data_IF_642932900529
#
_entry.id   IF_642932900529
#
_cell.length_a   1.000
_cell.length_b   1.000
_cell.length_c   1.000
_cell.angle_alpha   90.00
_cell.angle_beta   90.00
_cell.angle_gamma   90.00
#
_symmetry.space_group_name_H-M   'P 1'
#
loop_
_entity.id
_entity.type
_entity.pdbx_description
1 polymer ?
#
# COMPACT_ATOMS: atom_id res chain seq x y z
N UNK A 1 1.11 -22.69 0.77
CA UNK A 1 0.64 -21.12 -0.12
C UNK A 1 -0.85 -22.05 -0.45
N UNK A 2 -2.05 -21.14 -0.33
CA UNK A 2 -3.32 -22.17 -0.82
C UNK A 2 -3.40 -21.62 -1.91
N UNK A 3 -2.67 -22.04 -3.22
CA UNK A 3 -2.63 -21.77 -4.70
C UNK A 3 -1.55 -22.71 -5.45
N UNK A 4 -2.69 -22.91 -6.80
CA UNK A 4 -1.69 -24.45 -7.89
C UNK A 4 -0.56 -23.77 -7.23
N UNK A 5 0.46 -24.90 -8.14
CA UNK A 5 1.76 -24.81 -8.36
C UNK A 5 1.89 -23.70 -9.25
N UNK A 6 1.09 -23.86 -10.14
CA UNK A 6 1.21 -22.87 -11.88
C UNK A 6 0.96 -21.59 -11.68
N UNK A 7 0.06 -21.34 -9.97
CA UNK A 7 -0.66 -19.96 -9.91
C UNK A 7 0.87 -19.38 -9.37
N UNK A 8 1.11 -20.09 -8.21
CA UNK A 8 2.46 -19.69 -7.49
C UNK A 8 3.63 -19.29 -8.18
N UNK A 9 3.93 -20.09 -9.19
CA UNK A 9 5.46 -19.95 -10.25
C UNK A 9 5.15 -18.69 -10.92
N UNK A 10 3.79 -18.70 -11.80
CA UNK A 10 3.98 -17.38 -12.69
C UNK A 10 3.58 -15.99 -11.82
N UNK A 11 3.27 -15.83 -10.77
CA UNK A 11 3.09 -14.39 -9.52
C UNK A 11 4.36 -13.78 -9.80
N UNK A 12 5.36 -15.08 -9.69
CA UNK A 12 6.51 -14.88 -9.40
C UNK A 12 7.12 -13.89 -11.01
N UNK A 13 7.30 -14.16 -11.69
CA UNK A 13 7.33 -13.81 -12.74
C UNK A 13 6.33 -12.69 -13.63
N UNK A 14 5.51 -12.37 -12.57
CA UNK A 14 4.53 -10.91 -12.85
C UNK A 14 5.03 -9.47 -12.30
N UNK A 15 4.85 -8.85 -13.17
CA UNK A 15 5.38 -6.83 -12.78
C UNK A 15 5.09 -6.95 -11.63
N UNK A 16 5.77 -6.65 -10.42
CA UNK A 16 5.54 -5.68 -8.85
C UNK A 16 5.90 -6.89 -8.25
N UNK A 17 6.11 -8.23 -8.37
CA UNK A 17 6.44 -9.47 -7.79
C UNK A 17 7.36 -8.99 -6.65
N UNK A 18 8.13 -8.51 -7.29
CA UNK A 18 9.80 -7.73 -6.51
C UNK A 18 9.56 -6.92 -5.17
N UNK A 19 8.40 -5.81 -5.66
CA UNK A 19 7.99 -5.39 -5.20
C UNK A 19 7.22 -5.33 -3.79
N UNK A 20 6.22 -5.88 -4.11
CA UNK A 20 5.42 -7.05 -3.22
C UNK A 20 6.27 -7.81 -2.01
N UNK A 21 7.26 -8.74 -2.42
CA UNK A 21 8.38 -8.96 -1.64
C UNK A 21 9.59 -8.22 -0.90
N UNK A 22 9.46 -6.89 -1.37
CA UNK A 22 10.69 -6.18 -0.87
C UNK A 22 10.00 -5.82 1.02
N UNK A 23 10.18 -6.33 1.92
CA UNK A 23 10.61 -5.79 3.36
C UNK A 23 10.71 -4.16 3.09
N UNK A 24 9.08 -3.58 3.93
CA UNK A 24 9.42 -2.33 4.36
C UNK A 24 10.12 -1.69 4.70
N UNK A 25 10.42 -2.42 6.02
CA UNK A 25 11.43 -1.59 7.24
C UNK A 25 13.00 -1.69 6.60
N UNK A 26 13.50 -2.50 5.12
CA UNK A 26 14.73 -2.32 4.81
C UNK A 26 14.78 -1.05 3.84
N UNK A 27 16.14 -0.30 3.18
CA UNK A 27 15.95 0.41 3.11
C UNK A 27 16.53 0.34 1.71
N UNK A 28 15.90 -0.34 0.90
CA UNK A 28 15.86 -1.06 -0.08
C UNK A 28 14.69 -0.69 -1.37
N UNK A 29 15.16 0.28 -2.64
CA UNK A 29 14.83 0.76 -3.27
C UNK A 29 14.60 -0.05 -4.98
N UNK A 30 13.40 -1.14 -4.83
CA UNK A 30 13.06 -0.83 -6.64
C UNK A 30 13.96 -0.56 -7.76
N UNK A 31 14.54 -0.65 -8.29
CA UNK A 31 15.54 0.10 -9.50
C UNK A 31 14.45 -0.43 -10.62
N UNK A 32 14.85 -1.55 -11.24
CA UNK A 32 14.28 -2.21 -12.26
C UNK A 32 13.70 -4.00 -11.62
N UNK A 33 12.32 -4.41 -12.38
CA UNK A 33 12.50 -5.73 -12.01
C UNK A 33 13.19 -6.68 -13.48
N UNK A 34 13.51 -8.05 -13.02
CA UNK A 34 13.39 -8.84 -13.88
C UNK A 34 12.36 -9.09 -14.84
N UNK A 35 12.89 -9.11 -16.47
CA UNK A 35 12.03 -9.59 -17.39
C UNK A 35 11.42 -11.31 -17.70
N UNK A 36 12.15 -11.43 -16.78
CA UNK A 36 12.39 -13.52 -17.10
C UNK A 36 12.84 -13.74 -15.77
N UNK A 37 12.76 -14.91 -15.44
CA UNK A 37 12.33 -16.06 -14.51
C UNK A 37 13.99 -16.59 -14.67
N UNK A 38 14.09 -17.04 -15.78
CA UNK A 38 15.05 -17.79 -16.56
C UNK A 38 16.40 -16.97 -16.26
N UNK A 39 16.48 -16.08 -17.07
CA UNK A 39 18.09 -14.94 -17.07
C UNK A 39 18.14 -13.23 -16.77
N UNK A 40 16.68 -13.16 -16.41
CA UNK A 40 16.31 -11.68 -16.35
C UNK A 40 17.47 -11.19 -15.33
N UNK A 41 17.10 -10.27 -14.99
CA UNK A 41 18.51 -8.90 -14.30
C UNK A 41 17.25 -8.34 -13.33
N UNK A 42 16.98 -8.24 -12.05
CA UNK A 42 16.48 -7.14 -11.41
C UNK A 42 17.24 -6.12 -10.27
N UNK A 43 17.17 -4.84 -10.44
CA UNK A 43 18.05 -3.97 -9.94
C UNK A 43 17.55 -3.73 -8.21
N UNK A 44 17.95 -3.65 -7.69
CA UNK A 44 17.61 -3.14 -6.28
C UNK A 44 18.84 -2.24 -5.63
N UNK A 45 18.24 -1.21 -5.67
CA UNK A 45 19.08 0.61 -4.94
C UNK A 45 19.45 0.55 -3.49
N UNK A 46 20.17 0.76 -2.96
CA UNK A 46 20.97 0.83 -1.52
C UNK A 46 21.54 1.91 -1.18
N UNK A 47 21.26 2.37 0.15
CA UNK A 47 21.76 4.08 0.55
C UNK A 47 23.28 3.97 -0.05
N UNK A 48 23.72 5.41 0.33
CA UNK A 48 25.07 5.20 -0.68
C UNK A 48 25.37 4.78 -1.71
N UNK A 49 24.37 5.02 -3.25
CA UNK A 49 24.54 4.54 -4.55
C UNK A 49 24.93 3.36 -4.80
N UNK A 50 25.14 2.05 -3.90
CA UNK A 50 25.25 0.80 -3.94
C UNK A 50 23.84 0.25 -5.12
N UNK A 51 24.46 -1.06 -5.58
CA UNK A 51 23.42 -1.59 -6.62
C UNK A 51 23.45 -2.85 -5.66
N UNK A 52 22.46 -3.76 -5.98
CA UNK A 52 22.67 -5.38 -5.49
C UNK A 52 21.54 -5.39 -7.28
N UNK A 53 22.42 -5.86 -7.89
CA UNK A 53 22.08 -6.84 -9.02
C UNK A 53 21.79 -8.29 -8.85
N UNK A 54 20.51 -8.87 -8.58
CA UNK A 54 20.14 -9.90 -9.12
C UNK A 54 19.98 -10.56 -10.38
N UNK A 55 21.07 -11.56 -10.25
CA UNK A 55 20.97 -12.22 -12.00
C UNK A 55 19.96 -13.71 -12.02
N UNK A 56 19.22 -13.46 -12.48
CA UNK A 56 18.60 -14.91 -12.53
C UNK A 56 19.73 -15.92 -13.58
N UNK A 57 19.43 -17.22 -13.45
CA UNK A 57 19.99 -18.09 -13.79
C UNK A 57 19.57 -19.69 -14.00
N UNK A 58 19.95 -19.40 -15.57
CA UNK A 58 19.32 -20.24 -16.58
C UNK A 58 18.92 -21.84 -16.52
N UNK A 59 20.91 -21.86 -15.91
CA UNK A 59 20.73 -23.23 -15.49
C UNK A 59 19.95 -23.85 -14.41
N UNK A 60 19.20 -23.02 -13.45
CA UNK A 60 18.70 -23.04 -12.38
C UNK A 60 17.04 -23.56 -12.74
N UNK A 61 17.00 -22.37 -13.83
CA UNK A 61 15.31 -22.79 -14.30
C UNK A 61 14.33 -23.64 -14.86
N UNK A 62 13.58 -24.38 -13.62
CA UNK A 62 12.83 -25.45 -14.39
C UNK A 62 11.31 -25.29 -13.76
N UNK A 63 10.76 -24.08 -14.89
CA UNK A 63 9.04 -24.12 -14.54
C UNK A 63 8.17 -25.63 -14.54
N UNK A 64 7.55 -25.45 -13.34
CA UNK A 64 6.82 -24.51 -12.81
C UNK A 64 7.69 -24.68 -11.24
N UNK A 65 8.76 -25.90 -11.18
CA UNK A 65 9.20 -26.43 -10.15
C UNK A 65 9.99 -24.99 -9.28
N UNK A 66 11.31 -24.69 -10.09
CA UNK A 66 12.62 -23.91 -9.65
C UNK A 66 12.78 -22.86 -10.47
N UNK A 67 13.37 -21.29 -9.34
CA UNK A 67 14.01 -20.37 -10.53
C UNK A 67 15.24 -20.54 -9.58
N UNK A 68 16.74 -19.42 -10.12
CA UNK A 68 17.63 -18.90 -8.95
C UNK A 68 17.88 -17.82 -9.17
N UNK A 69 18.34 -17.04 -8.64
CA UNK A 69 18.85 -15.80 -8.49
C UNK A 69 20.39 -15.62 -7.75
N UNK A 70 21.38 -14.72 -8.37
CA UNK A 70 22.61 -14.74 -8.06
C UNK A 70 22.57 -13.16 -7.85
N UNK A 71 23.93 -12.49 -6.53
CA UNK A 71 24.22 -11.17 -6.83
C UNK A 71 25.44 -11.09 -7.54
N UNK A 72 25.68 -10.47 -8.80
CA UNK A 72 26.11 -10.10 -9.43
C UNK A 72 27.22 -8.97 -9.64
N UNK A 73 26.75 -7.43 -9.03
CA UNK A 73 26.86 -6.27 -8.92
C UNK A 73 28.32 -6.25 -8.05
N UNK A 74 29.33 -5.54 -8.22
CA UNK A 74 30.74 -5.07 -7.54
C UNK A 74 30.07 -3.56 -7.12
N UNK A 75 30.46 -3.60 -6.20
CA UNK A 75 31.70 -4.12 -4.79
C UNK A 75 30.90 -5.08 -4.25
N UNK A 76 29.61 -4.92 -4.34
CA UNK A 76 28.81 -5.78 -3.28
C UNK A 76 29.12 -7.52 -3.30
N UNK A 77 29.16 -8.14 -4.45
CA UNK A 77 29.39 -9.24 -4.81
C UNK A 77 31.18 -9.43 -4.45
N UNK A 78 31.70 -8.91 -4.34
CA UNK A 78 33.11 -8.82 -3.90
C UNK A 78 32.99 -9.60 -2.72
N UNK A 79 32.11 -8.71 -1.75
CA UNK A 79 31.93 -8.92 -0.07
C UNK A 79 30.70 -9.89 0.57
N UNK A 80 29.72 -10.14 -0.21
CA UNK A 80 28.69 -10.74 -0.35
C UNK A 80 28.47 -12.01 -1.48
N UNK A 81 28.45 -13.25 -1.12
CA UNK A 81 28.23 -13.86 -1.62
C UNK A 81 26.57 -14.21 -1.37
N UNK A 82 25.88 -14.38 -2.72
CA UNK A 82 24.47 -14.81 -2.54
C UNK A 82 24.15 -15.23 -3.73
N UNK A 83 23.67 -16.96 -3.32
CA UNK A 83 22.80 -17.40 -4.49
C UNK A 83 21.53 -17.87 -3.87
N UNK A 84 20.08 -17.66 -4.10
CA UNK A 84 18.72 -17.87 -3.92
C UNK A 84 18.59 -18.44 -4.39
N UNK A 85 17.74 -19.88 -3.95
CA UNK A 85 17.07 -20.93 -5.02
C UNK A 85 15.24 -20.86 -4.11
N UNK A 86 14.65 -20.50 -5.49
CA UNK A 86 13.37 -20.54 -4.88
C UNK A 86 12.68 -21.84 -5.81
N UNK A 87 12.19 -22.77 -4.72
CA UNK A 87 11.72 -24.19 -5.12
C UNK A 87 10.06 -24.31 -4.68
N UNK A 88 9.49 -24.77 -5.89
CA UNK A 88 7.75 -25.00 -5.80
C UNK A 88 7.82 -26.36 -5.95
N UNK A 89 7.04 -27.26 -5.01
CA UNK A 89 6.13 -28.32 -4.54
C UNK A 89 4.67 -28.08 -4.74
N UNK A 90 3.99 -28.80 -5.88
CA UNK A 90 2.99 -29.55 -5.37
C UNK A 90 3.29 -30.22 -3.99
N UNK A 91 1.42 -29.76 -3.04
CA UNK A 91 1.32 -30.62 -2.13
C UNK A 91 -0.12 -31.54 -2.91
N UNK A 92 -0.97 -30.46 -2.89
CA UNK A 92 -2.21 -31.11 -3.93
C UNK A 92 -2.47 -30.06 -4.90
N UNK A 93 -3.89 -30.26 -5.90
CA UNK A 93 -3.83 -29.52 -6.43
C UNK A 93 -4.79 -28.33 -6.24
N UNK A 94 -4.62 -27.92 -5.48
CA UNK A 94 -4.93 -26.54 -4.78
C UNK A 94 -3.87 -26.18 -3.93
N UNK A 95 -3.10 -26.57 -3.54
CA UNK A 95 -1.74 -26.14 -2.45
C UNK A 95 -0.48 -26.09 -2.82
N UNK A 96 0.47 -25.62 -2.80
CA UNK A 96 1.68 -25.19 -3.19
C UNK A 96 2.48 -25.02 -1.91
N UNK A 97 3.58 -25.73 -1.92
CA UNK A 97 5.00 -25.44 -1.28
C UNK A 97 6.34 -25.26 -1.53
N UNK A 98 5.91 -23.58 -0.55
CA UNK A 98 7.26 -22.71 -1.58
C UNK A 98 8.84 -23.25 -0.55
N UNK A 99 9.57 -23.21 -0.89
CA UNK A 99 11.01 -23.32 -0.26
C UNK A 99 12.15 -22.38 -1.01
N UNK A 100 12.70 -21.32 0.21
CA UNK A 100 13.76 -20.46 -0.35
C UNK A 100 15.18 -21.03 0.45
N UNK A 101 15.74 -21.31 -0.69
CA UNK A 101 17.31 -21.66 0.04
C UNK A 101 18.05 -21.01 -0.31
N UNK A 102 18.93 -20.28 0.47
CA UNK A 102 19.95 -19.10 0.21
C UNK A 102 21.04 -19.47 1.04
N UNK A 103 22.10 -19.87 -0.14
CA UNK A 103 23.43 -19.56 -0.06
C UNK A 103 24.54 -18.46 -0.06
N UNK A 104 24.71 -17.92 1.28
CA UNK A 104 25.26 -16.87 1.55
C UNK A 104 26.22 -16.84 2.93
N UNK A 105 27.27 -15.69 3.14
CA UNK A 105 28.07 -15.39 3.80
C UNK A 105 27.00 -14.78 5.52
N UNK A 106 25.92 -13.55 4.68
CA UNK A 106 24.94 -13.34 5.53
C UNK A 106 24.66 -14.11 6.91
N UNK A 107 24.59 -13.87 8.10
CA UNK A 107 24.07 -14.79 8.92
C UNK A 107 22.37 -14.81 8.93
N UNK A 108 22.17 -16.07 9.14
CA UNK A 108 20.10 -16.25 8.68
C UNK A 108 19.35 -15.10 9.79
N UNK A 109 20.35 -15.57 10.93
CA UNK A 109 19.24 -14.32 11.88
C UNK A 109 19.07 -12.78 11.16
N UNK A 110 19.63 -12.68 10.56
CA UNK A 110 19.69 -11.83 9.75
C UNK A 110 18.83 -11.42 9.03
N UNK A 111 18.32 -12.34 8.29
CA UNK A 111 17.09 -13.03 6.96
C UNK A 111 16.20 -13.30 7.53
N UNK A 112 15.84 -13.93 8.74
CA UNK A 112 14.48 -14.82 9.34
C UNK A 112 13.69 -13.82 9.00
N UNK A 113 13.81 -12.52 9.54
CA UNK A 113 12.60 -11.78 9.25
C UNK A 113 11.75 -10.97 8.15
N UNK A 114 13.22 -11.49 7.25
CA UNK A 114 12.73 -10.94 5.30
C UNK A 114 12.04 -12.18 5.29
N UNK A 115 12.71 -13.22 5.17
CA UNK A 115 12.10 -14.40 4.84
C UNK A 115 10.23 -14.33 5.09
N UNK A 116 10.17 -14.20 6.53
CA UNK A 116 9.18 -14.93 6.84
C UNK A 116 8.01 -13.68 7.09
N UNK A 117 8.22 -12.29 6.09
CA UNK A 117 7.58 -11.59 5.19
C UNK A 117 7.62 -11.59 4.20
N UNK A 118 8.53 -12.22 3.47
CA UNK A 118 8.32 -12.93 1.98
C UNK A 118 7.19 -13.24 1.64
N UNK A 119 6.84 -14.89 2.69
CA UNK A 119 6.20 -16.20 2.63
C UNK A 119 5.11 -15.42 3.08
N UNK A 120 4.71 -14.07 4.12
CA UNK A 120 3.20 -14.06 4.73
C UNK A 120 2.67 -13.01 3.47
N UNK A 121 3.43 -12.28 2.64
CA UNK A 121 3.14 -11.17 1.63
C UNK A 121 2.54 -11.91 0.31
N UNK A 122 3.54 -13.25 0.09
CA UNK A 122 3.20 -14.07 -1.07
C UNK A 122 1.67 -14.94 -0.82
N UNK A 123 1.45 -15.54 0.34
CA UNK A 123 0.51 -16.05 0.93
C UNK A 123 -0.83 -14.96 0.46
N UNK A 124 -0.79 -13.32 1.49
CA UNK A 124 -1.62 -12.97 1.34
C UNK A 124 -2.02 -12.37 0.47
N UNK A 125 -1.42 -12.01 -0.93
CA UNK A 125 -1.56 -11.63 -2.17
C UNK A 125 -2.66 -12.66 -3.23
N UNK A 126 -1.58 -13.78 -2.67
CA UNK A 126 -2.72 -15.13 -3.31
C UNK A 126 -3.90 -15.27 -2.80
N UNK A 127 -4.26 -15.17 -1.60
CA UNK A 127 -5.22 -15.09 -0.81
C UNK A 127 -6.16 -13.90 -1.40
N UNK A 128 -5.77 -12.89 -1.56
CA UNK A 128 -6.61 -11.51 -2.02
C UNK A 128 -7.29 -11.47 -3.67
N UNK A 129 -5.92 -12.20 -4.57
CA UNK A 129 -6.17 -12.46 -5.86
C UNK A 129 -7.35 -13.63 -5.76
N UNK A 130 -7.20 -15.17 -5.09
CA UNK A 130 -8.37 -15.97 -5.29
C UNK A 130 -9.62 -15.20 -4.24
N UNK A 131 -10.05 -14.87 -3.56
CA UNK A 131 -11.30 -13.97 -3.05
C UNK A 131 -11.70 -13.27 -4.35
N UNK A 132 -10.91 -12.25 -5.24
CA UNK A 132 -11.17 -11.15 -6.13
C UNK A 132 -11.75 -11.85 -7.46
N UNK A 133 -11.29 -13.57 -7.79
CA UNK A 133 -12.00 -13.98 -8.95
C UNK A 133 -13.13 -13.77 -8.83
N UNK A 134 -14.17 -14.08 -8.08
CA UNK A 134 -15.50 -14.32 -7.93
C UNK A 134 -16.01 -13.21 -8.32
N UNK A 135 -15.33 -11.88 -8.46
CA UNK A 135 -15.96 -10.56 -8.83
C UNK A 135 -15.49 -10.25 -10.99
N UNK A 136 -14.64 -10.89 -11.01
CA UNK A 136 -14.20 -10.65 -12.19
C UNK A 136 -13.69 -11.92 -12.84
N UNK A 137 -14.70 -12.24 -14.64
CA UNK A 137 -14.63 -12.96 -15.27
C UNK A 137 -13.11 -13.22 -15.89
N UNK A 138 -12.15 -12.53 -15.85
CA UNK A 138 -10.68 -12.65 -16.46
C UNK A 138 -10.05 -11.01 -16.07
N UNK A 139 -8.88 -10.98 -16.60
CA UNK A 139 -7.73 -9.65 -16.75
C UNK A 139 -8.38 -8.49 -16.96
N UNK A 140 -8.05 -7.22 -16.26
CA UNK A 140 -8.24 -5.89 -16.23
C UNK A 140 -7.39 -5.00 -16.90
N UNK A 141 -7.45 -4.50 -18.08
CA UNK A 141 -6.50 -3.11 -18.12
C UNK A 141 -6.98 -1.93 -16.74
N UNK A 142 -6.12 -1.72 -16.11
CA UNK A 142 -6.12 -0.82 -15.19
C UNK A 142 -5.63 0.77 -15.19
N UNK A 143 -6.38 1.94 -15.45
CA UNK A 143 -5.32 3.27 -15.85
C UNK A 143 -5.05 3.81 -13.90
N UNK A 144 -3.56 4.08 -13.82
CA UNK A 144 -3.49 4.35 -12.38
C UNK A 144 -2.84 5.70 -12.04
N UNK A 145 -3.21 6.90 -11.99
CA UNK A 145 -2.70 8.53 -11.75
C UNK A 145 -2.14 8.25 -10.54
N UNK A 146 -0.62 8.32 -10.16
CA UNK A 146 -0.14 8.55 -8.51
C UNK A 146 0.62 7.54 -8.52
N UNK A 147 0.75 6.66 -9.26
CA UNK A 147 1.41 5.11 -9.44
C UNK A 147 2.76 4.80 -9.12
N UNK A 148 3.91 6.21 -8.85
CA UNK A 148 5.25 5.88 -8.22
C UNK A 148 4.80 6.21 -6.78
N UNK A 149 3.47 6.46 -6.44
CA UNK A 149 3.54 6.93 -4.63
C UNK A 149 3.61 5.85 -3.32
N UNK A 150 3.53 5.73 -2.69
CA UNK A 150 3.12 5.10 -1.53
C UNK A 150 2.15 3.94 -1.61
N UNK A 151 0.65 4.43 -1.70
CA UNK A 151 -0.19 3.66 -2.07
C UNK A 151 -0.10 3.34 -3.70
N UNK A 152 -0.06 3.91 -4.09
CA UNK A 152 -0.24 3.45 -5.49
C UNK A 152 0.71 2.85 -6.08
N UNK A 153 1.64 2.30 -5.63
CA UNK A 153 2.84 1.37 -5.72
C UNK A 153 2.42 0.32 -5.02
N UNK A 154 1.83 0.17 -4.28
CA UNK A 154 1.29 -1.38 -3.29
C UNK A 154 0.29 -1.66 -4.65
N UNK A 155 -0.88 -1.09 -4.68
CA UNK A 155 -1.99 -1.13 -5.76
C UNK A 155 -1.68 -1.30 -6.95
N UNK A 156 -0.55 -0.75 -7.96
CA UNK A 156 -0.20 -1.01 -9.11
C UNK A 156 0.69 -2.56 -8.84
N UNK A 157 1.36 -2.79 -8.16
CA UNK A 157 2.15 -3.75 -8.05
C UNK A 157 0.87 -5.19 -7.33
N UNK A 158 -0.21 -5.24 -6.44
CA UNK A 158 -0.59 -5.90 -6.53
C UNK A 158 -1.93 -6.36 -7.52
N UNK A 159 -2.73 -5.38 -8.18
CA UNK A 159 -2.81 -5.73 -9.66
C UNK A 159 -2.63 -6.09 -10.70
N UNK A 160 -0.65 -5.80 -10.62
CA UNK A 160 0.22 -6.76 -11.78
C UNK A 160 -0.13 -8.01 -11.33
N UNK A 161 0.63 -8.64 -10.77
CA UNK A 161 0.40 -9.53 -9.84
C UNK A 161 -1.09 -10.52 -9.52
N UNK A 162 -1.64 -9.82 -9.46
CA UNK A 162 -3.43 -10.62 -9.96
C UNK A 162 -3.36 -11.13 -11.12
N UNK A 163 -2.56 -10.28 -12.48
CA UNK A 163 -2.29 -10.76 -14.23
C UNK A 163 -3.37 -9.19 -14.43
N UNK A 164 -3.52 -8.47 -13.74
CA UNK A 164 -4.21 -7.28 -15.07
C UNK A 164 -2.97 -6.41 -15.42
N UNK A 165 -3.43 -5.79 -16.27
CA UNK A 165 -2.42 -4.39 -17.30
C UNK A 165 -2.73 -3.37 -16.31
N UNK A 166 -1.75 -2.91 -16.04
CA UNK A 166 -1.74 -1.61 -15.26
C UNK A 166 -1.13 -0.40 -16.23
N UNK A 167 -1.76 0.16 -16.62
CA UNK A 167 -1.54 1.73 -17.58
C UNK A 167 -1.20 2.93 -16.22
N UNK A 168 -0.27 3.28 -16.21
CA UNK A 168 0.59 4.34 -15.35
C UNK A 168 0.12 5.71 -16.01
N UNK A 169 -0.99 6.65 -15.60
CA UNK A 169 -0.91 8.05 -15.81
C UNK A 169 0.21 8.56 -15.10
N UNK A 170 1.45 8.86 -15.60
CA UNK A 170 2.68 10.11 -15.81
C UNK A 170 2.52 10.98 -15.95
N UNK A 171 3.09 12.18 -14.84
CA UNK A 171 3.13 13.65 -15.15
C UNK A 171 4.60 14.23 -16.30
N UNK A 172 5.04 12.90 -16.30
CA UNK A 172 6.56 13.00 -17.02
C UNK A 172 6.00 12.53 -18.64
N UNK A 173 7.16 12.89 -19.74
CA UNK A 173 7.13 11.51 -21.02
C UNK A 173 7.45 10.60 -20.47
N UNK A 174 6.27 9.57 -20.86
CA UNK A 174 6.46 8.00 -20.84
C UNK A 174 7.51 7.24 -21.08
N UNK A 175 7.93 6.40 -20.68
CA UNK A 175 9.13 5.54 -21.23
C UNK A 175 8.98 4.23 -20.75
N UNK A 176 7.76 3.68 -20.94
CA UNK A 176 7.28 2.75 -21.09
C UNK A 176 6.05 2.27 -21.59
N UNK A 177 5.47 1.06 -22.87
CA UNK A 177 3.89 0.61 -23.34
C UNK A 177 2.70 0.81 -22.57
N UNK A 178 3.50 0.67 -21.15
CA UNK A 178 2.42 0.60 -20.19
C UNK A 178 2.46 2.00 -19.27
N UNK A 179 2.70 3.59 -19.87
CA UNK A 179 2.65 4.57 -19.20
C UNK A 179 2.26 5.48 -20.44
N UNK A 180 1.58 6.32 -19.64
CA UNK A 180 0.70 7.30 -20.89
C UNK A 180 0.62 8.57 -20.09
N UNK A 181 1.14 9.44 -20.82
CA UNK A 181 1.55 11.28 -20.26
C UNK A 181 -0.08 11.93 -19.81
N UNK A 182 -0.38 12.19 -18.74
CA UNK A 182 -1.27 12.49 -18.04
C UNK A 182 -0.89 14.16 -17.49
N UNK A 183 -1.70 15.50 -18.56
CA UNK A 183 -1.33 16.51 -17.99
C UNK A 183 -2.73 16.70 -16.96
N UNK A 184 -2.76 17.07 -15.63
CA UNK A 184 -3.28 17.04 -14.93
C UNK A 184 -4.90 18.36 -14.96
N UNK A 185 -4.58 19.26 -15.55
CA UNK A 185 -4.43 20.20 -16.35
C UNK A 185 -6.25 20.40 -17.32
N UNK A 186 -5.23 19.62 -18.06
CA UNK A 186 -5.92 19.14 -19.51
C UNK A 186 -5.44 17.45 -20.11
N UNK A 187 -6.54 16.91 -19.70
CA UNK A 187 -5.80 15.79 -20.06
C UNK A 187 -6.25 15.04 -21.26
N UNK A 188 -5.40 14.28 -21.96
CA UNK A 188 -6.21 14.24 -23.41
C UNK A 188 -7.47 13.36 -23.31
N UNK A 189 -8.37 13.26 -24.47
CA UNK A 189 -9.44 12.67 -25.06
C UNK A 189 -9.35 11.13 -24.79
N UNK A 190 -8.30 10.74 -26.07
CA UNK A 190 -8.01 9.00 -25.41
C UNK A 190 -7.32 8.93 -24.58
N UNK A 191 -7.06 9.55 -23.02
CA UNK A 191 -6.22 9.43 -22.16
C UNK A 191 -6.80 7.63 -22.01
N UNK A 192 -7.60 7.55 -21.93
CA UNK A 192 -8.74 6.50 -21.08
C UNK A 192 -8.69 5.20 -22.49
N UNK A 193 -8.20 5.16 -23.36
CA UNK A 193 -8.67 4.45 -24.29
C UNK A 193 -8.48 2.91 -23.87
N UNK A 194 -9.44 1.92 -23.97
CA UNK A 194 -9.09 0.57 -24.09
C UNK A 194 -8.63 0.35 -22.24
N UNK A 195 -9.20 1.34 -21.74
CA UNK A 195 -9.30 1.21 -19.91
C UNK A 195 -10.40 0.79 -19.89
N UNK A 196 -10.29 -0.60 -18.89
CA UNK A 196 -11.57 -0.89 -18.30
C UNK A 196 -11.96 -0.20 -16.81
N UNK A 197 -11.03 -0.02 -16.43
CA UNK A 197 -10.85 1.29 -14.67
C UNK A 197 -9.91 1.76 -14.39
N UNK A 198 -10.53 3.03 -13.83
CA UNK A 198 -9.26 3.91 -13.27
C UNK A 198 -9.28 4.18 -11.66
N UNK A 199 -8.12 4.03 -11.48
CA UNK A 199 -7.49 4.14 -9.69
C UNK A 199 -6.95 5.77 -9.92
N UNK A 200 -7.60 6.76 -9.29
CA UNK A 200 -7.12 8.14 -9.12
C UNK A 200 -6.57 8.34 -7.69
N UNK A 201 -5.24 7.97 -7.70
CA UNK A 201 -4.45 8.14 -6.13
C UNK A 201 -3.77 9.25 -6.46
N UNK A 202 -3.60 10.95 -7.62
CA UNK A 202 -2.76 11.39 -7.61
C UNK A 202 -3.06 12.69 -6.44
N UNK A 203 -2.28 13.63 -5.94
CA UNK A 203 -2.63 14.21 -4.93
C UNK A 203 -1.28 15.01 -4.70
N UNK A 204 -0.95 16.45 -4.20
CA UNK A 204 -0.01 16.66 -3.08
C UNK A 204 0.15 16.32 -1.94
N UNK A 205 1.08 15.84 -1.24
CA UNK A 205 0.91 15.53 0.35
C UNK A 205 0.54 16.63 1.31
N UNK A 206 -0.41 15.73 1.68
CA UNK A 206 -0.87 16.74 3.23
C UNK A 206 -0.25 16.85 4.08
N UNK A 207 0.77 16.32 3.77
CA UNK A 207 2.07 16.41 5.24
C UNK A 207 2.47 17.80 4.87
N UNK A 208 2.43 18.61 5.84
CA UNK A 208 3.21 20.14 6.11
C UNK A 208 2.66 20.82 7.35
N UNK A 209 3.04 22.25 6.74
CA UNK A 209 2.22 23.29 7.85
C UNK A 209 1.28 23.58 7.07
N UNK A 210 0.08 23.79 7.92
CA UNK A 210 -1.40 24.46 7.21
C UNK A 210 -1.18 25.98 7.19
N UNK A 211 -0.53 26.19 6.18
CA UNK A 211 -0.46 28.17 5.52
C UNK A 211 -1.95 27.79 4.10
N UNK A 212 -2.26 28.36 4.37
CA UNK A 212 -3.05 29.39 3.09
C UNK A 212 -2.64 28.72 1.73
N UNK A 213 -1.15 28.88 1.81
CA UNK A 213 -0.36 28.69 0.32
C UNK A 213 -0.58 26.95 0.15
N UNK A 214 -0.06 26.57 1.55
CA UNK A 214 0.08 24.84 1.31
C UNK A 214 -1.57 24.54 1.32
N UNK A 215 -2.89 24.74 1.28
CA UNK A 215 -3.85 24.44 1.41
C UNK A 215 -4.29 24.67 0.27
N UNK A 216 -4.17 25.72 -0.59
CA UNK A 216 -4.64 26.00 -1.77
C UNK A 216 -3.94 24.89 -2.83
N UNK A 217 -2.55 24.87 -2.71
CA UNK A 217 -1.58 23.63 -3.28
C UNK A 217 -2.31 22.34 -3.24
N UNK A 218 -2.77 21.72 -2.21
CA UNK A 218 -3.23 20.71 -1.21
C UNK A 218 -4.99 20.59 -2.53
N UNK A 219 -5.63 21.53 -2.47
CA UNK A 219 -6.46 21.78 -3.26
C UNK A 219 -6.46 21.61 -4.87
N UNK A 220 -6.39 22.28 -5.03
CA UNK A 220 -5.87 22.41 -6.48
C UNK A 220 -4.84 21.45 -7.30
N UNK A 221 -4.10 20.63 -6.34
CA UNK A 221 -3.29 19.06 -6.98
C UNK A 221 -5.06 18.10 -6.78
N UNK A 222 -5.74 18.21 -6.58
CA UNK A 222 -7.01 17.31 -6.06
C UNK A 222 -8.45 17.91 -7.16
N UNK A 223 -8.92 18.58 -6.72
CA UNK A 223 -10.21 18.82 -7.24
C UNK A 223 -10.47 19.07 -8.60
N UNK A 224 -9.44 20.17 -9.47
CA UNK A 224 -9.29 20.59 -10.90
C UNK A 224 -8.83 19.23 -11.28
N UNK A 225 -7.99 18.59 -11.19
CA UNK A 225 -7.57 17.47 -11.89
C UNK A 225 -8.43 16.22 -11.69
N UNK A 226 -8.91 16.10 -10.42
CA UNK A 226 -9.98 14.92 -10.28
C UNK A 226 -11.43 15.04 -11.57
N UNK A 227 -11.51 16.19 -11.11
CA UNK A 227 -12.88 16.62 -12.66
C UNK A 227 -12.33 16.28 -13.84
N UNK A 228 -11.38 17.00 -14.02
CA UNK A 228 -10.99 16.76 -15.66
C UNK A 228 -10.95 15.05 -16.22
N UNK A 229 -10.04 14.36 -15.27
CA UNK A 229 -10.38 12.81 -15.46
C UNK A 229 -11.48 12.03 -15.31
N UNK A 230 -12.01 12.56 -14.44
CA UNK A 230 -13.91 11.88 -14.06
C UNK A 230 -14.63 12.14 -15.79
N UNK A 231 -14.64 13.40 -16.29
CA UNK A 231 -15.05 14.28 -17.57
C UNK A 231 -14.63 13.26 -18.77
N UNK A 232 -13.12 12.81 -18.51
CA UNK A 232 -12.66 11.53 -19.46
C UNK A 232 -13.05 10.44 -19.65
N UNK A 233 -13.19 10.39 -18.54
CA UNK A 233 -14.11 8.81 -17.66
C UNK A 233 -14.96 8.51 -18.26
N UNK A 234 -15.68 9.57 -18.22
CA UNK A 234 -17.18 9.57 -18.60
C UNK A 234 -17.41 9.82 -19.97
N UNK A 235 -16.40 10.07 -20.75
CA UNK A 235 -16.47 10.28 -22.05
C UNK A 235 -15.75 8.88 -22.69
N UNK A 236 -15.36 7.92 -22.12
CA UNK A 236 -13.81 6.91 -22.21
C UNK A 236 -13.74 5.91 -21.97
N UNK A 237 -15.17 5.30 -22.04
CA UNK A 237 -15.53 3.93 -21.72
C UNK A 237 -14.99 3.03 -20.47
N UNK A 238 -14.15 3.35 -19.49
CA UNK A 238 -14.37 2.38 -18.30
C UNK A 238 -15.64 2.53 -17.54
N UNK A 239 -15.91 1.28 -16.94
CA UNK A 239 -16.75 0.52 -16.28
C UNK A 239 -17.05 1.33 -14.76
N UNK A 240 -15.77 1.92 -14.36
CA UNK A 240 -15.55 2.04 -12.68
C UNK A 240 -14.22 3.45 -12.26
N UNK A 241 -14.89 4.22 -11.71
CA UNK A 241 -13.64 5.57 -11.68
C UNK A 241 -13.59 5.21 -9.93
N UNK A 242 -12.49 4.45 -9.61
CA UNK A 242 -12.17 4.34 -8.24
C UNK A 242 -11.35 5.51 -7.46
N UNK A 243 -11.96 6.92 -6.82
CA UNK A 243 -11.20 7.92 -6.22
C UNK A 243 -10.56 7.87 -5.10
N UNK A 244 -9.47 8.11 -4.58
CA UNK A 244 -8.68 8.45 -3.40
C UNK A 244 -9.89 9.47 -2.42
N UNK A 245 -9.79 9.03 -1.20
CA UNK A 245 -10.54 10.13 -0.70
C UNK A 245 -9.54 9.91 0.76
N UNK A 246 -10.30 10.58 1.98
CA UNK A 246 -9.87 10.66 2.98
C UNK A 246 -10.94 10.46 4.11
N UNK A 247 -10.50 10.22 5.88
CA UNK A 247 -11.27 10.36 6.60
C UNK A 247 -11.65 11.57 6.96
N UNK A 248 -10.58 12.31 6.80
CA UNK A 248 -10.64 13.79 7.44
C UNK A 248 -12.37 14.58 6.72
N UNK A 249 -13.06 13.47 5.62
CA UNK A 249 -14.49 14.30 5.52
C UNK A 249 -15.08 14.59 6.81
N UNK A 250 -14.67 13.40 7.60
CA UNK A 250 -15.72 13.72 8.87
C UNK A 250 -15.62 14.56 9.99
N UNK A 251 -14.72 15.39 9.89
CA UNK A 251 -13.76 16.56 10.52
C UNK A 251 -12.97 15.84 11.64
N UNK A 252 -12.05 17.19 12.08
CA UNK A 252 -10.93 16.50 13.31
C UNK A 252 -11.61 16.01 14.32
N UNK A 253 -12.74 16.03 14.98
CA UNK A 253 -13.05 15.81 16.38
C UNK A 253 -14.36 15.64 16.26
N UNK A 254 -14.93 14.13 16.31
CA UNK A 254 -16.10 13.40 16.78
C UNK A 254 -16.13 12.86 18.02
N UNK A 255 -15.55 12.83 18.92
CA UNK A 255 -15.56 12.58 20.22
C UNK A 255 -15.41 10.91 20.53
N UNK A 256 -16.62 10.48 20.71
CA UNK A 256 -16.44 8.91 21.05
C UNK A 256 -17.64 8.35 19.75
N UNK A 257 -17.89 9.72 18.96
CA UNK A 257 -19.26 8.60 17.77
C UNK A 257 -18.64 7.80 17.21
N UNK A 258 -19.14 6.75 16.75
CA UNK A 258 -19.10 5.85 15.85
C UNK A 258 -19.09 5.94 14.15
N UNK A 259 -18.54 6.49 13.43
CA UNK A 259 -18.29 7.20 12.09
C UNK A 259 -18.40 6.17 10.90
N UNK A 260 -19.39 5.92 10.45
CA UNK A 260 -19.35 5.28 9.12
C UNK A 260 -19.62 5.92 8.00
N UNK A 261 -19.77 5.45 6.98
CA UNK A 261 -20.11 5.89 5.47
C UNK A 261 -21.34 6.37 5.23
N UNK A 262 -22.36 6.18 6.35
CA UNK A 262 -23.57 7.20 6.50
C UNK A 262 -23.61 8.25 7.08
N UNK A 263 -22.54 8.43 8.18
CA UNK A 263 -22.37 9.56 8.87
C UNK A 263 -22.01 10.97 8.06
N UNK A 264 -22.86 12.01 8.61
CA UNK A 264 -22.50 13.15 7.81
C UNK A 264 -21.07 13.63 7.73
N UNK A 265 -20.96 14.80 6.69
CA UNK A 265 -19.34 15.38 6.73
C UNK A 265 -19.19 15.78 8.23
N UNK A 266 -18.09 16.05 8.47
CA UNK A 266 -18.01 16.78 9.78
C UNK A 266 -17.74 18.05 9.54
N UNK A 267 -16.92 18.90 10.52
CA UNK A 267 -17.01 20.29 9.96
C UNK A 267 -15.27 20.70 9.72
N UNK A 268 -14.79 22.06 9.62
CA UNK A 268 -13.29 21.70 9.09
C UNK A 268 -13.05 22.23 7.49
N UNK A 269 -11.65 22.24 7.96
CA UNK A 269 -11.33 22.81 6.23
C UNK A 269 -10.76 21.35 5.44
N UNK A 270 -10.37 20.46 6.09
CA UNK A 270 -10.03 19.19 5.43
C UNK A 270 -11.61 18.51 5.47
N UNK A 271 -12.23 18.82 6.01
CA UNK A 271 -14.00 18.22 6.11
C UNK A 271 -14.01 18.71 4.76
N UNK A 272 -14.30 20.28 4.48
CA UNK A 272 -14.60 21.01 3.07
C UNK A 272 -13.84 20.44 1.88
N UNK A 273 -12.58 20.28 1.96
CA UNK A 273 -11.66 20.24 1.03
C UNK A 273 -11.83 18.74 1.03
N UNK A 274 -12.39 17.28 1.33
CA UNK A 274 -12.43 15.91 1.28
C UNK A 274 -13.63 16.57 0.63
N UNK A 275 -14.76 16.89 1.07
CA UNK A 275 -16.04 16.95 -0.06
C UNK A 275 -15.79 17.71 -0.59
N UNK A 276 -15.57 18.62 -0.81
CA UNK A 276 -15.05 19.37 -2.85
C UNK A 276 -14.26 18.72 -3.82
N UNK A 277 -13.47 17.66 -2.92
CA UNK A 277 -12.78 16.40 -3.42
C UNK A 277 -13.72 15.36 -4.37
N UNK A 278 -14.27 14.59 -3.08
CA UNK A 278 -15.38 13.42 -3.66
C UNK A 278 -16.40 14.20 -4.78
N UNK A 279 -16.99 15.33 -4.52
CA UNK A 279 -18.11 15.66 -5.74
C UNK A 279 -17.01 16.30 -7.08
N UNK A 280 -15.71 16.10 -7.02
CA UNK A 280 -14.98 16.58 -8.35
C UNK A 280 -15.12 15.26 -9.19
N UNK A 281 -15.53 13.89 -8.59
CA UNK A 281 -15.91 12.51 -9.23
C UNK A 281 -17.48 12.65 -9.67
N UNK A 282 -18.35 13.85 -9.71
CA UNK A 282 -19.51 13.97 -9.99
C UNK A 282 -19.53 13.38 -11.60
N UNK A 283 -18.63 13.83 -12.91
CA UNK A 283 -18.65 13.80 -13.93
C UNK A 283 -18.89 12.14 -14.34
N UNK A 284 -17.97 11.74 -13.88
CA UNK A 284 -17.91 9.82 -14.10
C UNK A 284 -19.27 9.42 -13.23
N UNK A 285 -19.99 9.76 -12.47
CA UNK A 285 -21.16 9.38 -11.58
C UNK A 285 -22.31 9.56 -12.10
N UNK A 286 -22.21 10.80 -12.83
CA UNK A 286 -23.67 11.65 -13.87
C UNK A 286 -23.59 10.63 -14.77
N UNK A 287 -22.21 9.92 -15.62
CA UNK A 287 -22.11 8.95 -16.78
C UNK A 287 -22.89 7.84 -16.61
N UNK A 288 -22.95 7.21 -15.28
CA UNK A 288 -23.33 6.27 -14.44
C UNK A 288 -22.23 4.96 -14.48
N UNK A 289 -20.95 5.74 -14.39
CA UNK A 289 -19.99 4.83 -13.88
C UNK A 289 -20.23 4.64 -12.48
N UNK A 290 -19.72 3.34 -12.28
CA UNK A 290 -19.43 3.29 -10.60
C UNK A 290 -18.52 4.00 -10.25
N UNK A 291 -18.83 4.78 -9.34
CA UNK A 291 -18.18 5.18 -8.52
C UNK A 291 -17.28 4.81 -7.67
N UNK A 292 -16.21 4.73 -6.85
CA UNK A 292 -16.09 4.35 -5.66
C UNK A 292 -14.87 5.74 -4.60
N UNK A 293 -15.29 6.11 -3.77
CA UNK A 293 -14.56 7.08 -2.69
C UNK A 293 -13.59 6.44 -1.89
N UNK A 294 -12.61 5.99 -2.04
CA UNK A 294 -12.16 5.16 -0.81
C UNK A 294 -10.99 6.07 0.61
N UNK A 295 -12.05 6.84 1.08
CA UNK A 295 -11.89 7.15 2.68
C UNK A 295 -10.81 6.63 3.66
N UNK A 296 -9.72 6.86 2.98
CA UNK A 296 -8.54 6.42 3.66
C UNK A 296 -8.13 6.97 5.11
N UNK A 297 -7.88 5.46 5.95
CA UNK A 297 -7.11 6.39 7.21
C UNK A 297 -6.01 6.43 7.72
N UNK A 298 -4.85 6.10 8.94
CA UNK A 298 -3.76 6.16 9.03
C UNK A 298 -3.02 4.92 8.52
N UNK A 299 -2.60 5.24 7.42
CA UNK A 299 -1.43 4.01 6.44
C UNK A 299 -0.37 3.61 7.68
N UNK A 300 -0.50 2.58 7.65
CA UNK A 300 0.80 1.71 8.61
C UNK A 300 1.69 1.25 7.37
N UNK A 301 2.92 1.61 7.47
CA UNK A 301 4.29 1.66 6.83
C UNK A 301 5.20 1.88 7.27
N UNK A 302 6.27 1.58 7.40
CA UNK A 302 7.76 2.67 7.71
C UNK A 302 8.30 3.28 6.60
N UNK A 303 7.96 3.08 5.15
CA UNK A 303 8.10 3.60 4.14
C UNK A 303 7.60 4.92 3.68
N UNK A 304 6.74 5.28 4.41
CA UNK A 304 6.02 6.73 4.82
C UNK A 304 4.80 7.21 5.28
N UNK A 305 4.31 8.52 5.91
CA UNK A 305 2.75 8.56 6.55
C UNK A 305 3.74 8.89 8.25
N UNK A 306 2.88 8.32 9.16
CA UNK A 306 3.29 8.71 10.31
C UNK A 306 3.96 7.99 10.59
N UNK A 307 3.65 5.99 10.26
CA UNK A 307 4.79 5.18 11.29
C UNK A 307 5.93 5.26 10.51
N UNK A 308 6.56 6.27 9.72
CA UNK A 308 7.77 6.51 9.22
C UNK A 308 8.58 8.14 10.19
N UNK A 309 8.06 8.80 10.28
CA UNK A 309 8.18 9.58 11.66
C UNK A 309 8.01 9.37 13.13
N UNK A 310 7.39 8.30 13.57
CA UNK A 310 7.32 7.76 14.57
C UNK A 310 8.18 6.78 15.35
N UNK A 311 8.93 5.76 14.15
CA UNK A 311 9.20 4.74 14.12
C UNK A 311 11.29 4.71 14.57
N UNK A 312 11.50 6.06 14.91
CA UNK A 312 13.09 6.79 15.03
C UNK A 312 12.67 6.76 16.42
N UNK A 313 11.74 7.74 16.80
CA UNK A 313 11.45 8.02 17.87
C UNK A 313 11.33 7.08 19.18
N UNK A 314 10.00 5.72 18.46
CA UNK A 314 10.15 5.07 19.44
C UNK A 314 11.15 3.95 19.60
N UNK A 315 12.10 4.06 18.37
CA UNK A 315 13.13 3.58 18.80
C UNK A 315 14.32 3.45 19.32
N UNK A 316 15.10 5.13 19.64
CA UNK A 316 15.33 5.44 20.48
C UNK A 316 14.84 5.77 21.96
N UNK A 317 13.43 5.12 22.25
CA UNK A 317 12.94 5.10 23.66
C UNK A 317 12.10 6.57 23.93
N UNK A 318 12.14 7.34 23.02
CA UNK A 318 11.86 8.80 22.92
C UNK A 318 9.61 8.83 22.69
N UNK A 319 9.49 7.44 22.79
CA UNK A 319 8.06 7.40 21.60
C UNK A 319 7.19 7.82 23.23
N UNK A 320 6.13 8.27 23.21
CA UNK A 320 4.86 8.42 23.95
C UNK A 320 3.49 8.79 23.48
N UNK A 321 2.37 8.85 24.11
CA UNK A 321 1.40 9.78 23.88
C UNK A 321 1.40 11.22 23.34
N UNK A 322 0.10 10.99 22.13
CA UNK A 322 -0.07 12.49 21.94
C UNK A 322 -1.57 12.75 22.59
N UNK A 323 -1.59 14.25 22.94
CA UNK A 323 -2.72 14.84 23.12
C UNK A 323 -3.66 14.37 23.78
N UNK A 324 -3.21 13.58 25.55
CA UNK A 324 -3.29 12.68 26.25
C UNK A 324 -4.12 11.40 25.83
N UNK A 325 -3.68 10.74 24.86
CA UNK A 325 -3.54 9.32 24.69
C UNK A 325 -5.26 8.85 24.38
N UNK A 326 -6.14 10.12 24.22
CA UNK A 326 -7.65 9.23 24.21
C UNK A 326 -8.01 9.80 22.70
N UNK A 327 -7.61 10.01 21.93
CA UNK A 327 -8.28 10.31 20.25
C UNK A 327 -8.28 8.65 20.04
N UNK A 328 -9.30 8.61 19.31
CA UNK A 328 -9.73 7.74 18.09
C UNK A 328 -8.35 7.49 17.18
N UNK A 329 -7.66 6.81 16.27
CA UNK A 329 -6.71 6.55 15.33
C UNK A 329 -7.08 5.60 14.66
N UNK A 330 -8.08 5.99 13.34
CA UNK A 330 -8.83 5.23 12.45
C UNK A 330 -7.35 4.86 11.59
N UNK A 331 -6.62 3.84 11.44
CA UNK A 331 -5.48 3.83 10.87
C UNK A 331 -5.46 2.06 10.05
N UNK A 332 -4.98 1.54 9.24
CA UNK A 332 -5.05 0.70 8.19
C UNK A 332 -3.57 0.45 7.83
N UNK A 333 -3.59 -0.99 7.96
CA UNK A 333 -2.32 -1.43 7.01
C UNK A 333 -2.35 -1.25 5.15
N UNK A 334 -0.75 -1.17 4.89
CA UNK A 334 -0.87 -0.61 3.41
C UNK A 334 -0.98 -1.83 2.64
N UNK A 335 -1.03 -3.07 3.03
CA UNK A 335 -1.59 -4.05 2.33
C UNK A 335 -3.19 -4.10 2.12
N UNK A 336 -3.70 -4.07 3.62
CA UNK A 336 -4.77 -3.86 3.89
C UNK A 336 -5.94 -2.84 2.79
N UNK A 337 -5.32 -1.76 2.63
CA UNK A 337 -5.96 -0.66 2.21
C UNK A 337 -5.15 -0.99 0.38
N UNK A 338 -4.20 -2.10 0.06
CA UNK A 338 -4.19 -1.95 -1.57
C UNK A 338 -5.57 -3.55 -1.86
N UNK A 339 -5.78 -4.19 -0.91
CA UNK A 339 -6.65 -5.11 -1.00
C UNK A 339 -8.04 -4.43 -1.50
N UNK A 340 -8.16 -3.00 -0.23
CA UNK A 340 -9.38 -2.43 -0.84
C UNK A 340 -9.53 -1.69 -2.05
N UNK A 341 -8.56 -1.03 -2.60
CA UNK A 341 -8.77 -0.93 -4.17
C UNK A 341 -8.97 -2.02 -4.92
N UNK A 342 -7.71 -3.09 -4.42
CA UNK A 342 -8.39 -4.35 -5.74
C UNK A 342 -9.88 -4.47 -5.59
N UNK A 343 -10.64 -4.54 -3.82
CA UNK A 343 -11.42 -4.73 -4.37
C UNK A 343 -12.68 -3.76 -5.06
N UNK A 344 -12.31 -2.49 -4.81
CA UNK A 344 -12.97 -1.57 -5.23
C UNK A 344 -12.70 -1.40 -7.02
N UNK A 345 -11.72 -1.90 -7.29
CA UNK A 345 -11.66 -2.16 -9.11
C UNK A 345 -12.71 -2.94 -9.42
N UNK A 346 -12.77 -4.19 -8.91
CA UNK A 346 -12.88 -5.44 -9.80
C UNK A 346 -15.09 -5.87 -8.85
N UNK A 347 -15.00 -5.50 -7.55
CA UNK A 347 -16.33 -5.45 -6.82
C UNK A 347 -17.65 -5.19 -7.36
N UNK A 348 -18.35 -5.57 -8.22
CA UNK A 348 -19.17 -4.78 -8.98
C UNK A 348 -20.44 -4.33 -8.20
N UNK A 349 -20.53 -5.06 -6.76
CA UNK A 349 -21.60 -4.23 -5.73
C UNK A 349 -20.85 -3.10 -4.67
N UNK A 350 -19.53 -2.71 -4.64
CA UNK A 350 -18.99 -1.78 -3.79
C UNK A 350 -18.79 -0.71 -4.95
N UNK A 351 -20.28 0.52 -4.37
CA UNK A 351 -19.84 1.63 -4.65
C UNK A 351 -20.47 2.77 -3.81
N UNK A 352 -19.92 4.15 -3.69
CA UNK A 352 -19.81 5.17 -3.18
C UNK A 352 -18.88 5.35 -2.43
N UNK A 353 -19.10 6.24 -1.06
CA UNK A 353 -17.56 6.27 -0.09
C UNK A 353 -17.50 4.89 0.94
N UNK A 354 -16.64 4.40 1.10
CA UNK A 354 -15.89 3.62 1.81
C UNK A 354 -14.75 3.81 2.45
N UNK A 355 -14.93 3.92 3.96
CA UNK A 355 -13.89 3.65 4.73
C UNK A 355 -13.12 2.68 4.56
N UNK A 356 -11.62 2.91 4.55
CA UNK A 356 -10.69 2.17 4.42
C UNK A 356 -9.77 2.43 5.54
N UNK A 357 -10.42 1.68 6.68
CA UNK A 357 -9.51 1.65 7.83
C UNK A 357 -9.95 0.31 8.37
N UNK A 358 -9.22 -0.24 9.23
CA UNK A 358 -9.09 -1.22 10.15
C UNK A 358 -10.16 -1.75 11.08
N UNK A 359 -10.95 -2.81 11.02
CA UNK A 359 -11.91 -2.60 11.51
C UNK A 359 -12.07 -3.44 13.37
N UNK A 360 -10.57 -2.48 13.63
CA UNK A 360 -10.67 -2.43 15.14
C UNK A 360 -9.67 -0.91 15.25
N UNK A 361 -10.70 -0.39 15.85
CA UNK A 361 -9.74 1.07 15.90
C UNK A 361 -9.27 0.88 17.12
N UNK A 362 -8.11 1.74 17.56
CA UNK A 362 -7.28 1.98 18.28
C UNK A 362 -7.02 3.52 18.87
N UNK A 363 -7.04 3.08 20.45
CA UNK A 363 -6.52 4.90 21.02
C UNK A 363 -5.40 5.06 20.77
N UNK A 364 -4.81 6.23 20.68
CA UNK A 364 -3.58 6.96 20.70
C UNK A 364 -2.83 6.27 21.79
N UNK A 365 -3.42 5.88 22.77
CA UNK A 365 -2.41 5.30 24.24
C UNK A 365 -2.61 3.67 23.69
N UNK A 366 -3.12 3.04 22.75
CA UNK A 366 -2.98 1.62 22.89
C UNK A 366 -2.34 1.46 21.85
N UNK A 367 -2.10 2.37 20.59
CA UNK A 367 -0.90 2.89 19.40
C UNK A 367 0.51 2.60 19.81
N UNK A 368 0.42 3.64 20.84
CA UNK A 368 1.63 3.80 21.61
C UNK A 368 2.46 2.84 22.00
N UNK A 369 0.96 2.06 22.53
CA UNK A 369 1.87 0.95 24.01
C UNK A 369 2.19 -0.37 23.24
N UNK A 370 1.27 -0.24 21.71
CA UNK A 370 1.72 -1.34 21.00
C UNK A 370 3.16 -1.21 20.14
N UNK A 371 3.31 -0.02 19.66
CA UNK A 371 4.75 0.29 19.03
C UNK A 371 5.67 0.00 19.80
N UNK A 372 5.32 0.55 20.69
CA UNK A 372 6.71 0.07 22.28
C UNK A 372 7.01 -1.08 22.09
N UNK A 373 5.50 -1.75 22.43
CA UNK A 373 5.87 -3.22 22.80
C UNK A 373 6.30 -3.97 21.19
N UNK A 374 5.92 -3.92 20.61
CA UNK A 374 6.88 -4.38 18.93
C UNK A 374 8.24 -3.97 18.58
N UNK A 375 8.76 -2.55 19.12
CA UNK A 375 9.98 -2.18 18.92
C UNK A 375 10.76 -3.15 20.45
N UNK A 376 10.57 -3.07 20.94
CA UNK A 376 10.92 -3.64 22.45
C UNK A 376 11.82 -2.72 23.15
N UNK A 377 10.73 -1.15 23.06
CA UNK A 377 11.61 -0.23 23.71
C UNK A 377 10.21 0.14 24.30
N UNK A 378 10.86 1.35 25.81
CA UNK A 378 10.17 2.31 26.21
C UNK A 378 9.21 2.85 26.12
N UNK A 379 8.04 2.98 26.28
CA UNK A 379 6.91 4.15 26.14
C UNK A 379 6.57 4.86 27.13
N UNK A 380 7.59 5.24 27.74
CA UNK A 380 6.89 6.27 29.36
C UNK A 380 6.91 7.66 29.17
N UNK A 381 7.89 8.19 28.10
CA UNK A 381 7.68 9.20 28.40
C UNK A 381 6.36 10.53 27.54
N UNK A 382 5.60 11.14 28.48
CA UNK A 382 4.42 11.47 27.96
C UNK A 382 4.79 12.53 26.80
N UNK A 383 4.92 12.45 25.43
CA UNK A 383 5.33 13.37 24.43
C UNK A 383 4.86 14.79 24.49
N UNK A 384 5.50 16.27 24.77
CA UNK A 384 5.33 17.56 25.02
C UNK A 384 4.29 18.12 23.62
N UNK A 385 3.39 18.71 23.73
CA UNK A 385 2.19 18.67 22.93
C UNK A 385 2.88 20.05 21.78
N UNK A 386 4.15 20.55 22.02
CA UNK A 386 4.72 21.41 21.42
C UNK A 386 5.40 20.29 20.11
N UNK A 387 5.43 19.78 19.93
CA UNK A 387 6.15 18.76 18.76
C UNK A 387 5.05 18.91 17.83
N UNK A 388 4.17 18.60 17.66
CA UNK A 388 3.26 18.42 16.43
C UNK A 388 2.58 19.78 16.10
N UNK A 389 3.09 21.07 16.91
CA UNK A 389 2.64 21.79 16.53
C UNK A 389 3.81 22.92 15.78
N UNK A 390 5.34 22.48 16.19
CA UNK A 390 6.14 23.01 15.35
C UNK A 390 5.99 22.40 13.82
N UNK A 391 5.89 21.23 13.82
CA UNK A 391 6.07 20.58 12.40
C UNK A 391 4.87 20.63 11.72
N UNK A 392 3.74 20.59 12.24
CA UNK A 392 2.46 20.87 11.50
C UNK A 392 1.69 22.58 11.45
N UNK A 393 2.42 23.13 12.10
CA UNK A 393 1.33 24.64 12.44
C UNK A 393 0.28 23.92 13.63
N UNK A 394 -0.32 25.22 14.49
CA UNK A 394 -1.52 24.59 14.98
C UNK A 394 -2.85 23.85 14.20
N UNK A 395 -3.32 24.76 13.11
CA UNK A 395 -3.90 23.89 12.68
C UNK A 395 -3.74 22.43 12.14
N UNK A 396 -2.63 22.18 11.51
CA UNK A 396 -2.25 20.80 11.09
C UNK A 396 -2.21 19.87 11.76
N UNK A 397 -1.51 20.24 13.23
CA UNK A 397 -1.65 19.63 14.51
C UNK A 397 -3.25 19.01 15.03
N UNK A 398 -3.89 20.21 14.81
CA UNK A 398 -5.57 19.89 15.05
C UNK A 398 -5.67 18.72 13.84
N UNK A 399 -5.66 19.47 13.11
CA UNK A 399 -6.47 18.56 11.75
C UNK A 399 -5.76 16.97 11.46
N UNK A 400 -4.73 17.12 11.86
CA UNK A 400 -3.80 15.31 11.64
C UNK A 400 -3.62 14.74 13.07
N UNK A 401 -2.89 15.30 13.67
CA UNK A 401 -1.96 14.66 14.72
C UNK A 401 -2.58 14.77 16.05
N UNK A 402 -3.63 15.83 16.10
CA UNK A 402 -4.70 15.49 17.38
C UNK A 402 -6.19 15.39 16.96
N UNK A 403 -6.41 14.57 15.93
CA UNK A 403 -7.90 14.41 15.23
C UNK A 403 -7.67 12.96 16.19
N UNK A 404 -9.43 13.15 16.14
CA UNK A 404 -9.77 12.04 16.38
C UNK A 404 -11.25 11.77 16.31
N UNK A 405 -11.23 10.64 15.15
CA UNK A 405 -11.88 9.79 14.62
C UNK A 405 -12.22 8.33 15.32
N UNK A 406 -13.51 7.98 15.37
CA UNK A 406 -13.70 6.73 15.92
C UNK A 406 -14.57 6.24 14.70
N UNK A 407 -13.70 5.94 13.22
CA UNK A 407 -14.09 5.34 12.17
C UNK A 407 -14.13 3.78 11.91
N UNK A 408 -15.32 3.12 11.47
CA UNK A 408 -15.13 2.06 11.00
C UNK A 408 -15.69 1.50 9.93
N UNK A 409 -15.17 0.39 9.20
CA UNK A 409 -15.48 0.04 7.58
C UNK A 409 -16.46 -0.34 7.40
N UNK A 410 -17.80 -0.12 7.67
CA UNK A 410 -19.20 -1.00 7.83
C UNK A 410 -19.48 -1.52 6.60
N UNK A 411 -19.13 -0.54 4.96
CA UNK A 411 -19.53 -1.05 3.79
C UNK A 411 -18.81 -2.12 3.68
N UNK A 412 -17.35 -2.43 3.82
CA UNK A 412 -16.23 -3.37 3.46
C UNK A 412 -17.00 -4.81 4.81
N UNK A 413 -17.23 -4.53 6.08
CA UNK A 413 -17.60 -5.49 6.84
C UNK A 413 -19.32 -5.97 6.17
N UNK A 414 -19.94 -5.29 5.74
CA UNK A 414 -20.86 -5.69 5.06
C UNK A 414 -21.02 -6.76 4.05
N UNK A 415 -20.16 -6.10 3.05
CA UNK A 415 -19.40 -6.83 1.83
C UNK A 415 -18.85 -8.17 2.24
N UNK A 416 -18.39 -8.09 3.35
CA UNK A 416 -17.69 -9.20 3.81
C UNK A 416 -15.80 -9.68 3.71
N UNK A 417 -15.54 -8.01 3.43
CA UNK A 417 -14.49 -8.25 3.06
C UNK A 417 -13.00 -8.73 4.71
N UNK A 418 -12.41 -9.33 3.80
CA UNK A 418 -11.54 -9.66 4.47
C UNK A 418 -9.95 -9.05 4.90
N UNK A 419 -9.98 -8.77 6.16
CA UNK A 419 -8.29 -8.06 6.47
C UNK A 419 -7.56 -8.56 6.65
N UNK A 420 -6.51 -8.67 5.91
CA UNK A 420 -5.41 -9.26 6.74
C UNK A 420 -4.48 -9.44 7.76
N UNK A 421 -4.73 -7.90 8.18
CA UNK A 421 -4.64 -7.40 9.48
C UNK A 421 -5.77 -6.66 10.23
N UNK A 422 -6.65 -7.15 10.76
CA UNK A 422 -7.75 -6.51 11.49
C UNK A 422 -7.21 -6.04 12.56
N UNK A 423 -5.74 -6.63 13.29
CA UNK A 423 -5.83 -5.80 15.02
C UNK A 423 -4.26 -5.20 14.16
N UNK A 424 -3.85 -3.99 14.98
CA UNK A 424 -2.83 -3.32 15.14
C UNK A 424 -1.22 -3.91 15.36
N UNK A 425 -2.13 -4.80 16.35
CA UNK A 425 -0.10 -5.41 17.03
C UNK A 425 0.78 -6.47 15.67
N UNK A 426 -0.55 -7.10 14.86
CA UNK A 426 0.06 -8.02 13.91
C UNK A 426 0.40 -7.23 12.17
N UNK A 427 -0.33 -6.20 12.20
CA UNK A 427 -0.59 -5.27 10.89
C UNK A 427 1.39 -4.67 11.16
N UNK A 428 1.50 -4.17 12.30
CA UNK A 428 3.43 -3.15 12.81
C UNK A 428 4.15 -4.35 13.24
N UNK A 429 4.04 -5.33 13.25
CA UNK A 429 4.58 -6.90 13.27
C UNK A 429 5.29 -7.35 11.85
N UNK A 430 4.33 -7.13 11.28
CA UNK A 430 4.27 -7.41 9.63
C UNK A 430 5.58 -6.39 8.89
N UNK A 431 5.24 -4.99 8.87
CA UNK A 431 5.73 -4.06 8.41
C UNK A 431 6.90 -3.62 8.81
N UNK A 432 7.27 -4.13 10.23
CA UNK A 432 8.42 -3.48 10.73
C UNK A 432 9.73 -5.20 10.73
N UNK A 433 8.98 -6.50 10.70
CA UNK A 433 10.29 -7.37 10.78
C UNK A 433 10.11 -7.57 12.13
N UNK A 434 9.27 -7.43 12.56
CA UNK A 434 8.98 -8.65 14.06
C UNK A 434 7.84 -9.66 14.08
N UNK A 435 8.48 -10.56 13.50
CA UNK A 435 7.61 -11.90 13.53
C UNK A 435 6.84 -12.10 15.16
N UNK A 436 6.04 -12.76 15.13
CA UNK A 436 5.68 -13.11 16.53
C UNK A 436 6.50 -14.44 16.86
N UNK A 437 6.87 -14.60 17.84
CA UNK A 437 7.24 -15.52 18.86
C UNK A 437 6.75 -17.00 18.36
N UNK A 438 7.75 -18.19 17.64
CA UNK A 438 7.42 -18.72 16.67
C UNK A 438 6.72 -18.97 15.48
N UNK A 439 6.61 -17.98 15.24
CA UNK A 439 6.19 -17.64 13.53
C UNK A 439 7.48 -17.49 12.64
N UNK A 440 8.44 -17.42 13.34
CA UNK A 440 10.18 -18.23 12.55
C UNK A 440 9.89 -19.87 12.32
N UNK A 441 10.19 -20.42 10.99
CA UNK A 441 10.47 -21.77 11.17
C UNK A 441 12.22 -21.99 11.94
N UNK A 442 11.33 -22.51 12.83
CA UNK A 442 13.03 -23.01 13.92
C UNK A 442 14.27 -23.71 12.79
N UNK A 443 15.50 -23.55 13.06
CA UNK A 443 16.61 -23.96 12.48
C UNK A 443 16.18 -25.17 12.92
N UNK A 444 15.81 -26.19 11.38
CA UNK A 444 16.12 -27.67 11.93
C UNK A 444 14.88 -28.29 11.50
N UNK A 445 14.85 -29.37 10.25
CA UNK A 445 15.16 -30.23 10.18
C UNK A 445 15.50 -30.62 9.13
#
# INVERSE_FOLDING_TARGET
MDAPIGEVFAWHGRPGAIRRLAPPWQPVRVGSEARSLRDGRAVLLLPGGLRWVAAHQAAGYRPPHRFVDELVSRPLASAVSWRHTHAFAAVDESSTRVVDTVETNVPARLLDAMFAYRHAQLAGDLAAHARARVWAGGPLTVAVTGASGLVGGAVTALLATGGHRVVRLVRRAPRTPDERRWVPDAPASGLLDGVDAVVHLAGASIAGRFTEAHKARVRDSRIGPTRRLAEVAAAGGPRVFVSASAIGYYGPDRGEEVLTESSPRGEGVLADLVADWEDAAAPAREAGLRTVHVRTGIVQTPRGGTLRLLRPLFAAGLGGDIGGGRQWLAWIGIDDLADVYLRAVLDPGLSGPVNAVAPEPARNSDYTRTLARVLHRPALLPVPDLGPRVLLGREGARELALANQHVVPARLREAGHRFRHPRLEPALRHVLGRPAEGAVPGPGA
#
